data_IF_640726346431
#
_entry.id   IF_640726346431
#
_cell.length_a   1.000
_cell.length_b   1.000
_cell.length_c   1.000
_cell.angle_alpha   90.00
_cell.angle_beta   90.00
_cell.angle_gamma   90.00
#
_symmetry.space_group_name_H-M   'P 1'
#
loop_
_entity.id
_entity.type
_entity.pdbx_description
1 polymer ?
#
# COMPACT_ATOMS: atom_id res chain seq x y z
N UNK A 1 -9.74 -12.57 -8.08
CA UNK A 1 -10.86 -11.88 -7.06
C UNK A 1 -12.04 -11.68 -7.96
N UNK A 2 -12.46 -11.74 -9.24
CA UNK A 2 -13.68 -11.81 -9.60
C UNK A 2 -14.92 -13.40 -9.48
N UNK A 3 -13.86 -14.18 -8.82
CA UNK A 3 -14.47 -15.57 -8.35
C UNK A 3 -15.00 -15.42 -7.00
N UNK A 4 -13.53 -14.81 -6.39
CA UNK A 4 -14.26 -14.69 -4.59
C UNK A 4 -15.08 -13.57 -4.62
N UNK A 5 -15.26 -12.57 -5.20
CA UNK A 5 -16.48 -11.09 -5.20
C UNK A 5 -17.78 -11.91 -5.43
N UNK A 6 -17.72 -12.91 -6.55
CA UNK A 6 -18.78 -13.54 -7.09
C UNK A 6 -19.47 -14.62 -5.91
N UNK A 7 -18.20 -15.41 -5.63
CA UNK A 7 -19.14 -16.45 -4.11
C UNK A 7 -19.43 -15.80 -2.83
N UNK A 8 -18.80 -14.60 -2.83
CA UNK A 8 -19.26 -13.83 -1.64
C UNK A 8 -20.35 -13.17 -1.76
N UNK A 9 -20.79 -13.04 -3.22
CA UNK A 9 -22.42 -12.27 -3.50
C UNK A 9 -23.29 -13.44 -3.50
N UNK A 10 -22.83 -15.12 -3.73
CA UNK A 10 -23.94 -15.58 -4.19
C UNK A 10 -24.32 -16.26 -2.94
N UNK A 11 -23.41 -16.07 -1.55
CA UNK A 11 -23.62 -16.05 -0.16
C UNK A 11 -24.21 -15.38 0.36
N UNK A 12 -24.33 -13.98 -0.34
CA UNK A 12 -24.58 -12.28 0.70
C UNK A 12 -23.84 -12.53 1.59
N UNK A 13 -22.50 -12.20 1.78
CA UNK A 13 -21.36 -12.46 2.32
C UNK A 13 -20.71 -11.01 2.40
N UNK A 14 -21.07 -9.84 3.44
CA UNK A 14 -20.11 -8.79 3.20
C UNK A 14 -19.22 -9.20 3.07
N UNK A 15 -18.47 -8.26 1.69
CA UNK A 15 -16.72 -8.61 1.79
C UNK A 15 -16.36 -6.82 2.06
N UNK A 16 -15.01 -6.81 2.40
CA UNK A 16 -14.03 -5.82 2.57
C UNK A 16 -13.58 -5.73 1.49
N UNK A 17 -14.26 -4.72 0.52
CA UNK A 17 -13.63 -4.16 -0.90
C UNK A 17 -11.91 -3.50 -0.69
N UNK A 18 -11.56 -2.60 0.08
CA UNK A 18 -10.18 -2.34 0.50
C UNK A 18 -9.12 -3.53 0.76
N UNK A 19 -9.64 -4.55 1.28
CA UNK A 19 -8.52 -5.84 1.40
C UNK A 19 -8.31 -6.21 0.12
N UNK A 20 -9.77 -6.88 -0.65
CA UNK A 20 -9.79 -7.37 -1.45
C UNK A 20 -9.20 -6.88 -3.01
N UNK A 21 -8.85 -5.16 -2.90
CA UNK A 21 -8.56 -4.38 -3.78
C UNK A 21 -6.97 -4.74 -3.33
N UNK A 22 -6.70 -4.39 -2.20
CA UNK A 22 -5.09 -4.27 -1.63
C UNK A 22 -4.54 -5.57 -2.25
N UNK A 23 -5.35 -6.28 -1.51
CA UNK A 23 -4.57 -8.06 -2.11
C UNK A 23 -4.12 -7.89 -3.61
N UNK A 24 -5.20 -7.74 -4.44
CA UNK A 24 -4.93 -7.70 -5.93
C UNK A 24 -3.83 -6.49 -6.22
N UNK A 25 -3.94 -5.35 -6.54
CA UNK A 25 -3.06 -4.52 -6.58
C UNK A 25 -1.57 -5.01 -5.57
N UNK A 26 -1.13 -5.42 -4.33
CA UNK A 26 0.18 -6.33 -4.37
C UNK A 26 0.32 -7.61 -5.51
N UNK A 27 -0.74 -8.21 -5.42
CA UNK A 27 -0.27 -9.32 -5.71
C UNK A 27 0.04 -8.99 -7.30
N UNK A 28 -0.66 -7.65 -8.31
CA UNK A 28 0.02 -6.95 -9.34
C UNK A 28 1.23 -6.38 -9.48
N UNK A 29 1.53 -5.57 -8.53
CA UNK A 29 2.81 -4.94 -8.06
C UNK A 29 3.94 -6.11 -8.41
N UNK A 30 3.33 -7.28 -7.53
CA UNK A 30 4.74 -7.99 -6.96
C UNK A 30 5.19 -8.87 -8.28
N UNK A 31 4.00 -8.93 -9.24
CA UNK A 31 3.89 -10.02 -10.11
C UNK A 31 5.41 -8.83 -11.01
N UNK A 32 4.89 -7.63 -11.61
CA UNK A 32 5.62 -6.84 -12.36
C UNK A 32 6.84 -6.72 -11.85
N UNK A 33 7.25 -6.62 -10.57
CA UNK A 33 8.30 -6.00 -10.10
C UNK A 33 9.27 -7.24 -9.96
N UNK A 34 8.82 -7.98 -9.01
CA UNK A 34 9.42 -9.60 -8.20
C UNK A 34 9.35 -10.67 -9.70
N UNK A 35 8.36 -10.74 -10.41
CA UNK A 35 7.94 -11.89 -11.19
C UNK A 35 7.39 -12.99 -10.85
N UNK A 36 7.46 -12.57 -9.60
CA UNK A 36 6.43 -13.68 -8.62
C UNK A 36 4.68 -13.43 -8.09
N UNK A 37 4.09 -14.36 -8.21
CA UNK A 37 2.64 -14.16 -7.70
C UNK A 37 2.68 -14.42 -6.49
N UNK A 38 2.53 -13.27 -5.57
CA UNK A 38 1.97 -13.32 -3.97
C UNK A 38 0.97 -13.93 -3.31
N UNK A 39 0.67 -15.60 -4.11
CA UNK A 39 -0.92 -15.61 -3.59
C UNK A 39 -0.93 -16.96 -2.93
N UNK A 40 0.44 -17.29 -1.95
CA UNK A 40 0.35 -18.40 -1.00
C UNK A 40 1.21 -18.14 0.15
N UNK A 41 1.92 -17.04 0.57
CA UNK A 41 2.65 -16.66 1.59
C UNK A 41 1.96 -15.85 2.34
N UNK A 42 1.59 -15.98 3.45
CA UNK A 42 0.76 -15.52 4.34
C UNK A 42 1.46 -13.96 5.45
N UNK A 43 2.52 -14.15 5.88
CA UNK A 43 3.42 -13.87 6.23
C UNK A 43 4.37 -12.74 5.35
N UNK A 44 4.69 -12.84 4.34
CA UNK A 44 4.93 -11.96 2.93
C UNK A 44 3.74 -11.25 2.58
N UNK A 45 2.85 -11.93 2.09
CA UNK A 45 1.10 -10.96 1.70
C UNK A 45 0.83 -9.39 3.17
N UNK A 46 0.75 -9.94 4.37
CA UNK A 46 1.37 -8.96 5.38
C UNK A 46 2.06 -7.76 5.75
N UNK A 47 3.43 -8.29 5.02
CA UNK A 47 4.54 -7.08 5.06
C UNK A 47 4.35 -6.63 3.62
N UNK A 48 4.00 -6.86 2.68
CA UNK A 48 3.68 -5.73 1.36
C UNK A 48 2.68 -5.24 2.03
N UNK A 49 1.60 -5.34 2.32
CA UNK A 49 0.48 -4.79 3.12
C UNK A 49 0.72 -3.39 3.97
N UNK A 50 1.29 -3.72 4.73
CA UNK A 50 2.15 -2.47 5.94
C UNK A 50 2.64 -1.81 4.95
N UNK A 51 3.93 -2.01 4.09
CA UNK A 51 5.03 -1.15 3.42
C UNK A 51 4.18 -0.35 2.30
N UNK A 52 2.99 -1.10 1.66
CA UNK A 52 2.45 -0.04 1.20
C UNK A 52 1.30 0.75 1.21
N UNK A 53 1.04 0.68 2.64
CA UNK A 53 0.03 1.30 3.30
C UNK A 53 0.74 2.62 4.24
N UNK A 54 2.36 2.55 4.48
CA UNK A 54 3.22 3.48 4.83
C UNK A 54 3.24 4.55 4.05
N UNK A 55 3.81 3.63 2.31
CA UNK A 55 4.28 4.94 1.29
C UNK A 55 2.61 5.44 1.16
N UNK A 56 1.44 5.24 1.06
CA UNK A 56 -0.09 5.81 0.98
C UNK A 56 0.23 6.69 1.99
N UNK A 57 0.62 6.64 3.04
CA UNK A 57 0.35 7.68 4.02
C UNK A 57 1.48 8.78 3.61
N UNK A 58 3.10 8.54 3.30
CA UNK A 58 4.20 8.99 2.85
C UNK A 58 3.36 10.06 1.77
N UNK A 59 2.71 9.30 0.65
CA UNK A 59 2.30 10.31 -0.84
C UNK A 59 1.14 11.06 0.10
N UNK A 60 0.37 10.82 1.07
CA UNK A 60 -0.47 11.73 1.52
C UNK A 60 -0.44 12.79 2.41
N UNK A 61 1.56 13.19 2.66
CA UNK A 61 1.48 13.57 3.80
C UNK A 61 2.33 15.02 2.49
N UNK A 62 1.91 16.22 3.84
CA UNK A 62 2.71 17.11 3.31
C UNK A 62 3.95 17.50 3.10
N UNK A 63 5.22 17.82 2.58
CA UNK A 63 6.11 17.97 3.26
C UNK A 63 6.44 19.75 2.12
N UNK A 64 7.26 20.34 3.01
CA UNK A 64 7.80 22.01 2.86
C UNK A 64 8.21 21.84 1.76
N UNK A 65 9.41 21.01 1.52
CA UNK A 65 10.06 20.91 0.42
C UNK A 65 9.55 20.96 -0.94
N UNK A 66 8.43 20.42 -0.92
CA UNK A 66 7.91 20.48 -2.62
C UNK A 66 7.50 21.40 -2.93
N UNK A 67 6.77 22.55 -2.31
CA UNK A 67 6.08 24.09 -2.54
C UNK A 67 7.70 24.95 -1.92
N UNK A 68 8.55 25.16 -1.04
CA UNK A 68 9.60 25.91 -0.88
C UNK A 68 10.27 25.12 -0.61
N UNK A 69 11.58 24.76 -1.74
CA UNK A 69 12.57 23.98 -1.91
C UNK A 69 14.08 24.43 -0.50
N UNK A 70 14.17 25.49 -0.22
CA UNK A 70 14.70 26.85 0.55
C UNK A 70 14.66 26.49 1.59
N UNK A 71 13.00 25.58 2.47
CA UNK A 71 12.48 25.46 3.59
C UNK A 71 12.95 24.11 4.02
N UNK A 72 13.60 22.80 3.15
CA UNK A 72 13.70 21.96 2.95
C UNK A 72 14.22 21.23 4.44
N UNK A 73 14.63 22.00 5.39
CA UNK A 73 15.06 21.71 7.09
C UNK A 73 13.95 22.05 7.60
N UNK A 74 13.15 22.18 7.34
CA UNK A 74 11.86 22.25 8.26
C UNK A 74 11.11 20.88 8.02
N UNK A 75 11.24 20.17 7.11
CA UNK A 75 11.08 18.51 6.65
C UNK A 75 11.99 17.54 7.58
N UNK A 76 12.81 18.09 7.57
CA UNK A 76 14.20 17.26 8.30
C UNK A 76 13.69 17.40 10.07
N UNK A 77 13.16 18.45 10.90
CA UNK A 77 13.00 19.05 12.07
C UNK A 77 11.67 18.27 12.65
N UNK A 78 11.07 17.65 11.90
CA UNK A 78 9.53 17.12 11.79
C UNK A 78 10.01 15.53 11.73
N UNK A 79 10.76 15.22 11.39
CA UNK A 79 11.44 13.72 10.89
C UNK A 79 10.45 13.43 9.72
N UNK A 80 9.84 14.25 8.64
CA UNK A 80 9.47 13.19 7.63
C UNK A 80 10.35 13.06 6.90
N UNK A 81 11.42 13.85 7.13
CA UNK A 81 12.62 12.88 6.08
C UNK A 81 13.18 11.82 6.27
N UNK A 82 13.16 11.59 7.70
CA UNK A 82 13.97 10.56 8.29
C UNK A 82 12.79 9.14 8.53
N UNK A 83 11.15 9.38 8.35
CA UNK A 83 10.24 8.80 7.95
C UNK A 83 10.35 8.43 6.23
N UNK A 84 10.66 8.86 5.48
CA UNK A 84 10.97 8.82 3.90
C UNK A 84 11.88 7.63 4.09
N UNK A 85 13.30 7.74 4.19
CA UNK A 85 14.52 6.89 4.10
C UNK A 85 14.45 6.16 4.77
#
# INVERSE_FOLDING_TARGET
MLKKLSGHASSSKVTNLNELLMSLTSTIICRIVFGRSYEDEGAERSRFHGMFNECQAMWATFFVSDYIPSLGWVDKLTGLRARLE
#
